data_IF_638465664768
#
_entry.id   IF_638465664768
#
_cell.length_a   1.000
_cell.length_b   1.000
_cell.length_c   1.000
_cell.angle_alpha   90.00
_cell.angle_beta   90.00
_cell.angle_gamma   90.00
#
_symmetry.space_group_name_H-M   'P 1'
#
loop_
_entity.id
_entity.type
_entity.pdbx_description
1 polymer ?
#
# COMPACT_ATOMS: atom_id res chain seq x y z
N UNK A 1 -12.89 -21.87 -4.95
CA UNK A 1 -13.96 -20.86 -4.54
C UNK A 1 -13.49 -19.85 -4.14
N UNK A 2 -13.00 -18.67 -4.63
CA UNK A 2 -12.56 -17.54 -4.62
C UNK A 2 -13.74 -16.24 -3.72
N UNK A 3 -14.19 -16.32 -2.86
CA UNK A 3 -14.72 -14.89 -2.26
C UNK A 3 -14.04 -13.80 -2.71
N UNK A 4 -14.62 -13.35 -3.91
CA UNK A 4 -14.19 -11.88 -4.28
C UNK A 4 -15.06 -10.93 -3.56
N UNK A 5 -14.58 -10.38 -2.20
CA UNK A 5 -14.91 -9.26 -1.55
C UNK A 5 -14.99 -7.89 -2.52
N UNK A 6 -15.89 -7.71 -2.88
CA UNK A 6 -16.11 -5.91 -3.35
C UNK A 6 -15.86 -5.05 -2.54
N UNK A 7 -14.94 -4.56 -2.20
CA UNK A 7 -14.56 -3.19 -1.12
C UNK A 7 -15.25 -1.75 -2.63
N UNK A 8 -16.30 -2.00 -1.68
CA UNK A 8 -17.00 -0.67 -2.19
C UNK A 8 -16.37 0.58 -1.86
N UNK A 9 -16.04 1.40 -2.46
CA UNK A 9 -14.80 2.76 -2.02
C UNK A 9 -15.78 3.65 -1.47
N UNK A 10 -17.27 3.60 -1.66
CA UNK A 10 -18.45 4.46 -1.24
C UNK A 10 -18.83 3.82 0.78
N UNK A 11 -18.12 3.89 1.13
CA UNK A 11 -18.90 4.40 2.44
C UNK A 11 -18.70 5.28 3.43
N UNK A 12 -19.29 6.55 2.73
CA UNK A 12 -19.35 7.86 3.80
C UNK A 12 -20.04 6.96 5.10
N UNK A 13 -18.48 6.44 5.89
CA UNK A 13 -19.45 6.31 7.49
C UNK A 13 -20.28 7.24 8.20
N UNK A 14 -21.01 7.03 8.57
CA UNK A 14 -21.93 8.32 8.74
C UNK A 14 -21.30 8.70 10.42
N UNK A 15 -20.75 9.48 10.55
CA UNK A 15 -20.03 9.33 11.86
C UNK A 15 -21.31 9.16 12.94
N UNK A 16 -21.96 7.91 13.51
CA UNK A 16 -22.29 7.68 14.90
C UNK A 16 -22.32 8.69 15.84
N UNK A 17 -23.41 9.63 15.88
CA UNK A 17 -22.88 10.33 17.21
C UNK A 17 -22.94 9.96 18.29
N UNK A 18 -23.39 8.33 18.77
CA UNK A 18 -23.26 7.77 19.90
C UNK A 18 -21.80 7.05 19.70
N UNK A 19 -21.36 6.54 18.88
CA UNK A 19 -20.37 5.71 18.74
C UNK A 19 -19.01 7.46 19.14
N UNK A 20 -19.06 8.53 18.75
CA UNK A 20 -18.54 9.54 19.43
C UNK A 20 -18.16 10.08 20.90
N UNK A 21 -19.93 9.80 21.38
CA UNK A 21 -20.01 9.88 22.87
C UNK A 21 -19.28 8.72 23.75
N UNK A 22 -19.40 7.58 23.16
CA UNK A 22 -18.84 6.02 23.98
C UNK A 22 -17.45 6.63 23.96
N UNK A 23 -16.87 6.68 22.69
CA UNK A 23 -15.33 6.97 22.66
C UNK A 23 -14.40 8.30 22.77
N UNK A 24 -15.59 9.11 23.55
CA UNK A 24 -15.21 10.58 23.77
C UNK A 24 -14.20 11.20 23.04
N UNK A 25 -14.50 12.87 23.00
CA UNK A 25 -14.06 13.35 22.08
C UNK A 25 -12.37 13.42 21.90
N UNK A 26 -11.61 13.24 22.78
CA UNK A 26 -10.55 13.47 23.14
C UNK A 26 -9.78 12.47 21.96
N UNK A 27 -10.37 10.88 22.47
CA UNK A 27 -9.71 9.77 21.24
C UNK A 27 -10.02 9.91 19.90
N UNK A 28 -10.90 10.86 19.65
CA UNK A 28 -11.21 11.39 18.41
C UNK A 28 -10.59 12.08 17.77
N UNK A 29 -10.13 13.15 18.57
CA UNK A 29 -9.30 14.26 18.48
C UNK A 29 -7.55 13.36 18.00
N UNK A 30 -7.22 12.91 18.70
CA UNK A 30 -5.74 11.76 19.04
C UNK A 30 -5.47 11.33 17.78
N UNK A 31 -6.73 10.42 17.21
CA UNK A 31 -6.69 9.60 16.04
C UNK A 31 -6.31 10.52 14.90
N UNK A 32 -7.28 11.91 14.94
CA UNK A 32 -6.78 12.36 13.70
C UNK A 32 -5.45 12.98 13.69
N UNK A 33 -4.86 13.37 14.68
CA UNK A 33 -3.45 13.67 15.00
C UNK A 33 -2.51 12.29 14.54
N UNK A 34 -2.77 11.26 15.00
CA UNK A 34 -2.12 10.16 14.69
C UNK A 34 -1.64 9.83 13.13
N UNK A 35 -2.84 9.68 12.57
CA UNK A 35 -3.56 9.65 11.15
C UNK A 35 -3.25 10.53 10.37
N UNK A 36 -2.69 12.04 10.78
CA UNK A 36 -2.30 13.04 10.04
C UNK A 36 -0.91 12.91 9.95
N UNK A 37 0.33 13.16 11.45
CA UNK A 37 1.59 12.34 11.00
C UNK A 37 1.70 10.96 10.44
N UNK A 38 1.11 9.65 10.63
CA UNK A 38 1.24 9.15 9.48
C UNK A 38 1.46 9.15 7.83
N UNK A 39 0.34 10.08 7.61
CA UNK A 39 0.06 10.38 6.23
C UNK A 39 1.20 11.83 6.27
N UNK A 40 1.90 12.35 6.58
CA UNK A 40 2.94 13.06 6.18
C UNK A 40 4.47 12.54 6.68
N UNK A 41 4.47 11.19 6.80
CA UNK A 41 5.56 10.30 6.92
C UNK A 41 5.21 8.86 6.83
N UNK A 42 5.21 8.26 5.62
CA UNK A 42 5.21 7.32 4.98
C UNK A 42 6.51 6.27 4.50
N UNK A 43 6.85 5.25 5.10
CA UNK A 43 8.75 4.99 4.43
C UNK A 43 8.08 3.94 3.87
N UNK A 44 8.52 3.37 2.33
CA UNK A 44 8.33 2.42 1.72
C UNK A 44 9.60 1.58 1.51
N UNK A 45 9.14 0.19 1.87
CA UNK A 45 10.49 -0.57 1.80
C UNK A 45 10.77 -1.07 0.21
N UNK A 46 11.70 -0.76 -0.33
CA UNK A 46 11.92 -0.55 -1.72
C UNK A 46 12.36 -2.64 -1.74
N UNK A 47 11.02 -3.15 -2.54
CA UNK A 47 10.67 -4.28 -3.08
C UNK A 47 10.66 -4.33 -4.18
N UNK A 48 11.24 -4.27 -4.92
CA UNK A 48 11.27 -4.05 -6.16
C UNK A 48 12.03 -5.44 -6.95
N UNK A 49 11.06 -6.09 -7.66
CA UNK A 49 11.08 -7.54 -8.76
C UNK A 49 11.39 -7.50 -9.91
N UNK A 50 10.63 -6.22 -11.12
CA UNK A 50 10.73 -6.05 -12.28
C UNK A 50 10.86 -4.72 -12.82
N UNK A 51 10.19 -4.35 -13.99
CA UNK A 51 10.15 -3.13 -14.65
C UNK A 51 9.27 -2.16 -13.56
N UNK A 52 8.78 -2.78 -13.00
CA UNK A 52 7.94 -1.43 -12.16
C UNK A 52 8.73 -0.80 -11.34
N UNK A 53 9.95 -1.36 -10.91
CA UNK A 53 10.37 -0.74 -9.71
C UNK A 53 11.45 0.35 -10.61
N UNK A 54 12.15 0.09 -11.73
CA UNK A 54 12.63 1.56 -12.64
C UNK A 54 11.70 2.55 -12.42
N UNK A 55 9.88 2.47 -12.81
CA UNK A 55 9.32 3.18 -12.67
C UNK A 55 9.13 3.84 -11.12
N UNK A 56 8.96 3.00 -9.83
CA UNK A 56 9.19 3.70 -8.88
C UNK A 56 10.39 4.43 -8.58
N UNK A 57 11.29 4.14 -8.91
CA UNK A 57 12.79 5.01 -8.73
C UNK A 57 12.66 5.96 -9.80
N UNK A 58 12.25 6.40 -10.74
CA UNK A 58 11.68 7.29 -11.27
C UNK A 58 10.74 8.22 -10.27
N UNK A 59 9.85 7.76 -10.12
CA UNK A 59 8.76 8.40 -8.80
C UNK A 59 9.41 9.38 -7.88
N UNK A 60 10.79 8.80 -7.23
CA UNK A 60 11.91 9.05 -6.15
C UNK A 60 13.13 9.99 -6.59
N UNK A 61 12.92 9.90 -7.81
CA UNK A 61 13.49 10.88 -8.24
C UNK A 61 13.43 12.54 -8.50
N UNK A 62 14.66 13.17 -8.74
CA UNK A 62 14.28 14.72 -8.84
C UNK A 62 13.29 15.08 -9.63
N UNK A 63 12.25 14.66 -10.60
CA UNK A 63 11.76 15.22 -11.34
C UNK A 63 10.16 14.94 -10.56
N UNK A 64 9.75 14.11 -10.11
CA UNK A 64 8.48 13.95 -9.39
C UNK A 64 8.64 14.24 -8.04
N UNK A 65 10.10 13.59 -7.36
CA UNK A 65 10.13 14.18 -5.83
C UNK A 65 9.38 13.23 -4.79
N UNK A 66 9.01 12.38 -4.42
CA UNK A 66 8.40 11.91 -3.80
C UNK A 66 8.66 12.00 -1.77
N UNK A 67 9.93 12.87 -1.80
CA UNK A 67 10.35 13.00 -0.26
C UNK A 67 9.29 14.57 -0.10
N UNK A 68 8.88 15.32 -0.86
CA UNK A 68 8.35 15.64 -0.59
C UNK A 68 6.89 15.74 -0.12
N UNK A 69 6.69 14.39 -0.37
CA UNK A 69 5.09 14.13 0.33
C UNK A 69 5.11 13.24 1.35
N UNK A 70 6.30 13.50 1.83
CA UNK A 70 6.65 12.43 3.28
C UNK A 70 7.25 11.51 2.76
N UNK A 71 7.21 10.78 1.89
CA UNK A 71 7.39 9.32 1.26
C UNK A 71 9.15 9.13 1.45
N UNK A 72 9.63 8.26 1.66
CA UNK A 72 11.10 8.02 1.65
C UNK A 72 11.49 6.50 1.87
N UNK A 73 11.99 6.32 0.49
CA UNK A 73 12.83 5.16 0.64
C UNK A 73 13.39 4.74 1.82
N UNK A 74 13.33 3.41 2.20
CA UNK A 74 14.04 2.57 3.13
C UNK A 74 14.46 0.91 2.79
N UNK A 75 15.60 0.72 2.95
CA UNK A 75 16.19 -0.56 2.42
C UNK A 75 16.02 -1.56 3.49
N UNK A 76 15.41 -1.22 4.66
CA UNK A 76 14.91 -2.67 5.42
C UNK A 76 13.04 -2.39 5.72
N UNK A 77 12.77 -3.64 6.06
CA UNK A 77 11.33 -3.78 6.26
C UNK A 77 11.16 -3.29 7.60
N UNK A 78 12.09 -3.69 8.74
CA UNK A 78 11.72 -3.20 10.10
C UNK A 78 11.76 -1.95 10.53
N UNK A 79 12.36 -0.64 9.01
CA UNK A 79 12.09 0.98 9.67
C UNK A 79 11.09 1.17 8.36
N UNK A 80 10.26 0.31 8.06
CA UNK A 80 8.88 0.45 7.01
C UNK A 80 8.18 0.80 6.98
N UNK A 81 6.82 1.11 6.36
CA UNK A 81 5.28 1.31 6.98
C UNK A 81 4.96 0.96 6.09
N UNK A 82 4.86 1.17 4.49
CA UNK A 82 4.70 0.84 3.52
C UNK A 82 5.45 -0.43 2.65
N UNK A 83 4.61 -0.94 2.06
CA UNK A 83 5.45 -1.89 0.88
C UNK A 83 4.32 -1.94 -0.26
N UNK A 84 5.75 -1.49 -1.57
CA UNK A 84 5.17 -1.49 -2.60
C UNK A 84 5.81 -2.96 -3.48
N UNK A 85 5.13 -3.61 -3.97
CA UNK A 85 5.46 -4.85 -4.61
C UNK A 85 5.53 -4.10 -5.88
N UNK A 86 6.73 -4.01 -6.48
CA UNK A 86 6.76 -3.45 -7.86
C UNK A 86 7.61 -4.66 -8.93
N UNK A 87 6.62 -5.34 -9.36
CA UNK A 87 6.88 -6.35 -11.15
C UNK A 87 5.87 -7.83 -10.31
N UNK A 88 6.69 -8.48 -11.34
CA UNK A 88 6.37 -9.73 -11.46
C UNK A 88 6.72 -10.27 -10.25
N UNK A 89 5.81 -11.02 -9.19
CA UNK A 89 5.77 -12.16 -8.22
C UNK A 89 5.95 -13.47 -8.63
N UNK A 90 7.21 -14.21 -8.91
CA UNK A 90 7.50 -15.68 -8.99
C UNK A 90 6.60 -16.33 -7.67
N UNK A 91 6.87 -17.52 -8.29
CA UNK A 91 6.63 -18.16 -6.82
C UNK A 91 7.51 -18.66 -6.15
N UNK A 92 9.14 -18.85 -6.79
CA UNK A 92 10.01 -18.56 -5.81
C UNK A 92 10.12 -17.23 -4.86
N UNK A 93 9.89 -16.44 -5.34
CA UNK A 93 9.82 -15.51 -4.63
C UNK A 93 8.70 -14.97 -3.70
N UNK A 94 7.70 -15.81 -3.70
CA UNK A 94 6.59 -15.56 -2.93
C UNK A 94 6.86 -15.51 -1.11
N UNK A 95 7.39 -16.94 -0.87
CA UNK A 95 8.06 -16.71 0.63
C UNK A 95 8.73 -15.59 1.17
N UNK A 96 9.52 -14.72 0.06
CA UNK A 96 10.48 -14.02 0.48
C UNK A 96 9.51 -12.56 0.69
N UNK A 97 8.61 -12.83 -0.09
CA UNK A 97 7.52 -11.25 -0.08
C UNK A 97 7.18 -11.60 1.07
N UNK A 98 6.23 -12.59 1.56
CA UNK A 98 5.76 -12.98 2.62
C UNK A 98 6.71 -12.40 4.01
N UNK A 99 7.97 -13.40 4.31
CA UNK A 99 9.12 -12.95 5.16
C UNK A 99 8.65 -11.71 5.08
N UNK A 100 9.26 -10.50 4.15
CA UNK A 100 9.66 -9.29 4.01
C UNK A 100 8.17 -8.08 4.89
N UNK A 101 6.99 -8.75 4.69
CA UNK A 101 5.73 -8.30 4.80
C UNK A 101 5.89 -8.79 6.23
N UNK A 102 5.95 -9.78 6.94
CA UNK A 102 5.49 -10.12 7.95
C UNK A 102 7.29 -9.57 9.14
N UNK A 103 7.92 -9.21 8.66
CA UNK A 103 8.66 -8.33 9.37
C UNK A 103 8.46 -6.82 9.22
N UNK A 104 7.93 -6.65 8.62
CA UNK A 104 7.58 -4.53 8.96
C UNK A 104 6.40 -4.74 10.23
N UNK A 105 6.54 -3.68 10.25
CA UNK A 105 6.50 -3.25 11.91
C UNK A 105 4.11 -2.95 11.20
N UNK A 106 3.71 -3.06 12.55
CA UNK A 106 1.99 -2.70 12.43
C UNK A 106 2.03 -1.34 13.09
N UNK A 107 1.45 -0.67 12.44
CA UNK A 107 0.55 -0.84 11.19
C UNK A 107 1.30 -0.41 10.09
N UNK A 108 0.96 -1.31 8.62
CA UNK A 108 1.52 -1.49 7.69
C UNK A 108 0.45 -1.50 6.60
N UNK A 109 0.73 -0.93 5.39
CA UNK A 109 0.10 -1.09 4.12
C UNK A 109 0.90 -1.24 2.65
N UNK A 110 -0.03 -1.99 2.08
CA UNK A 110 0.51 -2.46 0.84
C UNK A 110 0.01 -1.97 -0.31
N UNK A 111 0.61 -1.70 -1.38
CA UNK A 111 0.42 -1.11 -2.73
C UNK A 111 1.18 -1.98 -3.36
N UNK A 112 0.17 -2.58 -4.29
CA UNK A 112 0.40 -3.66 -5.73
C UNK A 112 0.18 -2.26 -6.69
N UNK A 113 1.78 -2.37 -7.47
CA UNK A 113 2.23 -1.98 -8.47
C UNK A 113 2.23 -2.62 -10.02
N UNK A 114 1.24 -2.36 -10.87
CA UNK A 114 1.35 -2.74 -12.11
C UNK A 114 0.39 -4.33 -12.01
N UNK A 115 0.38 -4.28 -13.42
CA UNK A 115 -0.35 -5.68 -13.50
C UNK A 115 -0.21 -6.98 -13.54
N UNK A 116 1.07 -7.02 -13.40
CA UNK A 116 2.13 -8.47 -12.89
C UNK A 116 1.68 -8.55 -11.40
N UNK A 117 1.96 -7.47 -10.36
CA UNK A 117 1.48 -7.47 -9.28
C UNK A 117 0.24 -7.65 -9.36
N UNK A 118 -0.52 -7.01 -9.65
CA UNK A 118 -2.21 -7.23 -9.68
C UNK A 118 -2.75 -8.28 -9.52
N UNK A 119 -2.09 -9.01 -11.05
CA UNK A 119 -3.05 -10.28 -11.23
C UNK A 119 -1.94 -10.82 -12.46
N UNK A 120 -0.61 -11.06 -12.08
CA UNK A 120 0.34 -11.84 -13.38
C UNK A 120 -0.18 -11.12 -14.52
N UNK A 121 -0.40 -9.96 -14.78
CA UNK A 121 -0.18 -8.97 -15.93
C UNK A 121 -0.20 -10.16 -17.51
N UNK A 122 1.11 -9.81 -18.21
CA UNK A 122 1.42 -9.90 -19.55
C UNK A 122 1.49 -11.71 -18.81
N UNK A 123 2.27 -12.44 -18.01
CA UNK A 123 2.58 -14.05 -17.61
C UNK A 123 1.52 -14.15 -16.98
N UNK A 124 0.28 -14.27 -16.97
CA UNK A 124 -1.06 -14.87 -16.11
C UNK A 124 -0.75 -16.23 -16.06
N UNK A 125 -0.48 -16.93 -17.42
CA UNK A 125 -0.84 -17.96 -17.95
C UNK A 125 0.65 -18.65 -17.56
N UNK A 126 1.53 -17.90 -17.15
CA UNK A 126 2.76 -18.88 -16.70
C UNK A 126 3.48 -19.86 -15.48
N UNK A 127 3.58 -20.52 -15.71
CA UNK A 127 3.82 -21.76 -14.15
C UNK A 127 4.00 -21.10 -13.62
N UNK A 128 5.31 -20.47 -13.58
CA UNK A 128 6.27 -19.62 -12.19
C UNK A 128 5.40 -18.61 -11.70
N UNK A 129 4.80 -18.09 -12.33
CA UNK A 129 4.22 -16.28 -11.72
C UNK A 129 2.58 -16.93 -11.01
N UNK A 130 2.97 -16.00 -9.65
CA UNK A 130 2.08 -15.76 -8.89
C UNK A 130 0.72 -14.75 -9.43
N UNK A 131 -0.36 -15.13 -9.53
CA UNK A 131 -1.79 -14.44 -10.06
C UNK A 131 -1.96 -13.41 -9.13
N UNK A 132 -1.01 -12.68 -9.22
CA UNK A 132 -1.67 -11.45 -7.64
C UNK A 132 -0.81 -11.35 -5.96
N UNK A 133 -0.37 -10.71 -5.85
CA UNK A 133 0.46 -10.45 -4.63
C UNK A 133 -0.52 -10.38 -3.75
N UNK A 134 -2.03 -10.08 -3.83
CA UNK A 134 -3.10 -10.77 -2.64
C UNK A 134 -3.21 -11.78 -2.65
N UNK A 135 -2.67 -13.03 -3.04
CA UNK A 135 -2.77 -14.33 -2.78
C UNK A 135 -2.12 -14.63 -1.60
N UNK A 136 -0.66 -13.82 -1.44
CA UNK A 136 0.03 -14.02 -0.63
C UNK A 136 0.18 -13.14 0.61
N UNK A 137 -0.05 -11.49 0.45
CA UNK A 137 0.25 -10.21 1.77
C UNK A 137 -1.50 -9.40 1.19
N UNK A 138 -1.99 -8.59 2.16
CA UNK A 138 -3.11 -8.16 2.27
C UNK A 138 -2.58 -7.05 1.64
N UNK A 139 -3.97 -6.52 0.13
CA UNK A 139 -3.54 -5.26 -0.28
C UNK A 139 -4.48 -4.17 -0.23
N UNK A 140 -4.33 -2.49 0.21
CA UNK A 140 -4.68 -1.62 0.51
C UNK A 140 -4.71 -0.97 -0.68
N UNK A 141 -4.26 -0.61 -1.82
CA UNK A 141 -4.26 0.17 -3.05
C UNK A 141 -3.57 -0.41 -4.44
N UNK A 142 -4.25 -0.42 -5.17
CA UNK A 142 -3.77 -1.73 -6.58
C UNK A 142 -3.49 -0.42 -7.87
N UNK A 143 -2.90 -0.22 -8.22
CA UNK A 143 -2.30 0.81 -9.08
C UNK A 143 -2.24 0.10 -10.38
N UNK A 144 -2.94 0.14 -11.49
CA UNK A 144 -2.76 -0.48 -13.12
C UNK A 144 -1.53 0.47 -14.09
N UNK A 145 -1.01 -0.56 -14.55
CA UNK A 145 -0.41 0.07 -16.14
C UNK A 145 1.18 -1.13 -16.06
N UNK A 146 1.44 -1.05 -17.10
CA UNK A 146 2.75 -2.08 -17.56
C UNK A 146 3.54 -1.08 -18.57
N UNK A 147 4.88 -0.91 -17.61
CA UNK A 147 4.14 -0.36 -15.86
C UNK A 147 3.55 0.91 -15.98
N UNK A 148 3.08 1.13 -14.69
CA UNK A 148 2.52 1.77 -14.48
C UNK A 148 3.08 3.39 -14.74
N UNK A 149 3.32 4.78 -14.78
CA UNK A 149 3.76 6.02 -14.83
C UNK A 149 3.71 6.77 -13.55
N UNK A 150 5.11 7.46 -13.09
CA UNK A 150 5.91 7.78 -12.03
C UNK A 150 4.35 8.35 -11.11
N UNK A 151 3.58 9.28 -12.27
CA UNK A 151 2.14 9.92 -11.61
C UNK A 151 1.24 9.27 -11.12
N UNK A 152 0.41 8.25 -11.75
CA UNK A 152 0.05 7.02 -11.38
C UNK A 152 0.26 5.86 -9.90
N UNK A 153 1.65 6.20 -9.84
CA UNK A 153 2.11 5.57 -8.38
C UNK A 153 1.99 6.81 -7.36
N UNK A 154 2.45 8.20 -7.90
CA UNK A 154 2.47 9.24 -6.96
C UNK A 154 0.35 9.11 -6.43
N UNK A 155 -0.39 9.19 -7.79
CA UNK A 155 -1.52 9.03 -7.22
C UNK A 155 -2.34 7.68 -6.31
N UNK A 156 -2.09 6.62 -6.68
CA UNK A 156 -1.74 5.72 -5.66
C UNK A 156 -1.29 5.77 -3.95
N UNK A 157 0.02 6.73 -3.86
CA UNK A 157 0.18 7.11 -2.98
C UNK A 157 -0.91 7.96 -2.05
N UNK A 158 -1.36 9.22 -2.41
CA UNK A 158 -2.44 10.23 -2.41
C UNK A 158 -3.53 9.42 -2.01
N UNK A 159 -3.88 8.38 -2.47
CA UNK A 159 -5.55 7.19 -2.00
C UNK A 159 -4.78 6.17 -1.12
N UNK A 160 -3.64 6.15 -0.98
CA UNK A 160 -3.41 5.01 0.47
C UNK A 160 -2.99 6.48 1.77
N UNK A 161 -2.51 7.71 1.30
CA UNK A 161 -2.75 8.47 2.24
C UNK A 161 -4.55 9.04 2.50
N UNK A 162 -4.89 8.94 1.76
CA UNK A 162 -6.70 9.38 1.93
C UNK A 162 -7.39 8.02 3.05
N UNK A 163 -7.01 6.89 2.59
CA UNK A 163 -7.64 5.54 3.18
C UNK A 163 -6.94 5.69 4.68
N UNK A 164 -5.98 6.13 5.12
CA UNK A 164 -5.19 6.11 6.54
C UNK A 164 -6.05 7.19 6.64
N UNK A 165 -5.99 8.56 6.66
CA UNK A 165 -7.12 9.61 7.42
C UNK A 165 -8.00 9.01 7.34
N UNK A 166 -9.13 8.33 7.01
CA UNK A 166 -10.41 7.91 7.17
C UNK A 166 -10.27 6.73 8.03
N UNK A 167 -9.32 5.90 8.48
CA UNK A 167 -8.72 4.78 8.94
C UNK A 167 -9.06 4.97 10.87
N UNK A 168 -10.22 4.45 11.28
CA UNK A 168 -9.56 4.38 12.96
C UNK A 168 -8.38 3.36 13.57
N UNK A 169 -7.47 3.92 13.42
CA UNK A 169 -6.31 2.90 14.27
C UNK A 169 -5.97 2.95 15.46
N UNK A 170 -6.66 3.93 16.00
CA UNK A 170 -5.93 4.06 17.84
C UNK A 170 -7.57 2.94 18.31
N UNK A 171 -8.67 2.66 17.57
CA UNK A 171 -9.92 2.28 18.46
C UNK A 171 -9.95 1.24 17.73
N UNK A 172 -8.86 -0.14 17.15
CA UNK A 172 -9.55 -1.44 16.71
C UNK A 172 -9.11 -2.09 17.46
#
# INVERSE_FOLDING_TARGET
MGLSQKISVDQDIPINTTEVMERGFAVTQLDKLVNWARTGSMWPVTFGLACCAVEMMHAGASRYDMDRFGVMFRPTPRQSDVMIVAGTLVNKMAPALRRVYDQMAEPRWVISMGSCANGGGYYHYSYAVVRGCDRIVPVDVYVPGCPPTAEALLYGIIQLQQKIRRTHTIAR
#
